data_IF_181380555232
#
_entry.id   IF_181380555232
#
_cell.length_a   1.000
_cell.length_b   1.000
_cell.length_c   1.000
_cell.angle_alpha   90.00
_cell.angle_beta   90.00
_cell.angle_gamma   90.00
#
_symmetry.space_group_name_H-M   'P 1'
#
loop_
_entity.id
_entity.type
_entity.pdbx_description
1 polymer ?
#
# COMPACT_ATOMS: atom_id res chain seq x y z
N UNK A 1 14.11 7.13 -10.29
CA UNK A 1 14.47 8.47 -11.56
C UNK A 1 14.75 9.45 -10.55
N UNK A 2 15.56 10.41 -11.06
CA UNK A 2 15.94 11.93 -10.60
C UNK A 2 14.81 12.41 -9.98
N UNK A 3 13.63 12.57 -10.82
CA UNK A 3 11.97 13.03 -10.30
C UNK A 3 11.96 13.09 -8.98
N UNK A 4 12.26 11.50 -8.52
CA UNK A 4 11.94 11.25 -7.29
C UNK A 4 12.97 11.59 -6.24
N UNK A 5 13.98 12.21 -6.75
CA UNK A 5 14.85 11.85 -5.62
C UNK A 5 14.66 13.57 -5.45
N UNK A 6 14.56 14.29 -6.30
CA UNK A 6 13.99 15.77 -6.42
C UNK A 6 12.68 16.28 -5.52
N UNK A 7 12.09 15.38 -5.93
CA UNK A 7 10.50 15.80 -5.08
C UNK A 7 10.93 15.72 -3.64
N UNK A 8 11.37 14.41 -2.92
CA UNK A 8 12.17 14.12 -1.84
C UNK A 8 12.78 15.89 -1.34
N UNK A 9 13.91 16.33 -2.27
CA UNK A 9 14.53 17.31 -1.72
C UNK A 9 13.69 18.36 -1.59
N UNK A 10 12.70 18.94 -2.42
CA UNK A 10 11.63 19.43 -2.36
C UNK A 10 10.65 19.80 -1.22
N UNK A 11 10.89 18.41 -0.44
CA UNK A 11 9.97 17.93 0.88
C UNK A 11 7.91 17.73 0.31
N UNK A 12 8.40 16.91 -1.25
CA UNK A 12 7.19 16.65 -1.16
C UNK A 12 6.96 15.38 -1.41
N UNK A 13 5.94 14.81 -0.30
CA UNK A 13 5.23 13.48 -0.01
C UNK A 13 4.44 13.12 -1.02
N UNK A 14 4.32 11.97 -1.41
CA UNK A 14 3.55 11.04 -2.05
C UNK A 14 2.79 10.05 -0.84
N UNK A 15 1.54 10.31 -0.77
CA UNK A 15 0.52 9.20 -0.01
C UNK A 15 0.89 8.12 -0.06
N UNK A 16 1.48 7.07 0.55
CA UNK A 16 1.91 5.92 0.83
C UNK A 16 0.79 5.24 -0.44
N UNK A 17 1.37 3.95 -0.51
CA UNK A 17 0.09 2.85 -1.08
C UNK A 17 -0.08 2.16 -0.22
N UNK A 18 -1.34 1.73 -0.28
CA UNK A 18 -2.38 1.10 0.84
C UNK A 18 -3.04 0.21 -0.21
N UNK A 19 -3.45 -1.55 0.82
CA UNK A 19 -3.85 -2.16 0.55
C UNK A 19 -4.93 -2.58 1.75
N UNK A 20 -5.72 -3.64 1.01
CA UNK A 20 -6.50 -4.40 2.64
C UNK A 20 -6.73 -5.36 1.87
N UNK A 21 -7.31 -6.37 2.98
CA UNK A 21 -8.18 -7.88 2.74
C UNK A 21 -8.79 -7.99 3.56
N UNK A 22 -10.26 -8.50 3.76
CA UNK A 22 -11.07 -8.66 4.66
C UNK A 22 -11.15 -10.01 4.70
N UNK A 23 -10.91 -10.22 6.12
CA UNK A 23 -10.69 -11.71 6.80
C UNK A 23 -12.12 -12.08 7.68
N UNK A 24 -12.83 -12.99 7.86
CA UNK A 24 -13.78 -13.39 9.11
C UNK A 24 -14.45 -12.21 9.34
N UNK A 25 -15.17 -10.54 8.49
CA UNK A 25 -15.41 -9.53 9.14
C UNK A 25 -14.54 -8.66 10.08
N UNK A 26 -13.19 -8.77 9.29
CA UNK A 26 -12.47 -8.00 9.70
C UNK A 26 -11.63 -7.09 8.58
N UNK A 27 -11.59 -5.85 8.58
CA UNK A 27 -10.80 -5.48 7.54
C UNK A 27 -9.05 -5.47 8.23
N UNK A 28 -8.28 -5.94 7.30
CA UNK A 28 -6.62 -5.96 7.70
C UNK A 28 -6.19 -4.74 6.65
N UNK A 29 -5.61 -3.59 6.90
CA UNK A 29 -5.48 -2.77 6.60
C UNK A 29 -3.63 -2.31 6.05
N UNK A 30 -3.04 -2.42 4.97
CA UNK A 30 -1.42 -2.12 4.83
C UNK A 30 -1.39 -1.17 3.71
N UNK A 31 -0.08 -0.38 4.87
CA UNK A 31 -0.16 0.62 4.16
C UNK A 31 1.90 0.18 3.33
N UNK A 32 2.50 0.87 2.02
CA UNK A 32 3.91 0.15 1.77
C UNK A 32 4.87 0.06 2.71
N UNK A 33 5.36 -0.39 2.93
CA UNK A 33 6.19 -0.34 3.76
C UNK A 33 6.43 -0.26 5.50
N UNK A 34 4.82 -0.73 5.81
CA UNK A 34 4.11 -0.85 7.13
C UNK A 34 4.84 -2.18 7.93
N UNK A 35 4.33 -1.95 9.28
CA UNK A 35 4.31 -3.80 10.09
C UNK A 35 3.62 -3.15 11.56
N UNK A 36 2.42 -2.00 11.31
CA UNK A 36 1.87 -2.08 12.19
C UNK A 36 0.76 -3.24 12.20
N UNK A 37 0.92 -4.26 11.55
CA UNK A 37 -0.14 -5.58 11.93
C UNK A 37 0.94 -6.58 13.15
N UNK A 38 -0.11 -7.16 14.08
CA UNK A 38 0.96 -7.97 15.27
C UNK A 38 1.42 -9.21 14.08
N UNK A 39 0.99 -9.58 13.27
CA UNK A 39 1.70 -10.71 12.59
C UNK A 39 2.86 -10.10 11.07
N UNK A 40 3.20 -8.70 11.36
CA UNK A 40 3.73 -8.24 10.10
C UNK A 40 5.22 -9.44 9.71
N UNK A 41 5.47 -9.76 10.48
CA UNK A 41 7.11 -10.42 10.21
C UNK A 41 6.47 -11.81 9.51
N UNK A 42 5.59 -12.71 10.12
CA UNK A 42 5.01 -13.79 9.22
C UNK A 42 4.20 -13.68 8.15
N UNK A 43 3.18 -12.49 7.92
CA UNK A 43 3.24 -12.12 6.54
C UNK A 43 4.23 -11.93 5.58
N UNK A 44 5.48 -11.36 5.93
CA UNK A 44 6.29 -10.72 4.93
C UNK A 44 7.20 -11.91 4.61
N UNK A 45 7.04 -12.98 5.48
CA UNK A 45 7.82 -14.56 5.57
C UNK A 45 7.16 -15.32 4.26
N UNK A 46 5.87 -15.02 4.15
CA UNK A 46 5.19 -15.92 3.22
C UNK A 46 5.11 -15.24 2.25
N UNK A 47 5.02 -13.81 2.01
CA UNK A 47 5.45 -12.74 0.56
C UNK A 47 6.44 -13.74 0.02
N UNK A 48 7.76 -13.68 0.81
CA UNK A 48 9.16 -13.92 0.74
C UNK A 48 8.89 -15.06 -0.28
N UNK A 49 8.38 -16.12 0.67
CA UNK A 49 8.12 -17.47 -0.24
C UNK A 49 7.17 -17.40 -1.39
N UNK A 50 6.17 -16.95 -1.74
CA UNK A 50 5.48 -16.69 -2.57
C UNK A 50 6.20 -15.92 -3.97
N UNK A 51 6.87 -14.90 -3.85
CA UNK A 51 8.03 -14.01 -4.16
C UNK A 51 8.78 -15.36 -5.34
N UNK A 52 9.29 -15.65 -4.45
CA UNK A 52 10.69 -16.70 -4.77
C UNK A 52 9.61 -17.95 -5.57
N UNK A 53 8.54 -18.47 -5.70
CA UNK A 53 8.15 -19.25 -6.49
C UNK A 53 7.72 -18.75 -8.05
N UNK A 54 6.41 -16.83 -7.44
CA UNK A 54 6.40 -16.59 -9.02
C UNK A 54 8.16 -16.07 -9.71
N UNK A 55 8.96 -15.67 -8.96
CA UNK A 55 10.24 -15.42 -9.98
C UNK A 55 10.58 -16.08 -10.85
N UNK A 56 10.95 -17.45 -10.90
CA UNK A 56 11.04 -17.97 -12.03
C UNK A 56 10.28 -17.97 -13.78
N UNK A 57 8.81 -17.58 -13.24
CA UNK A 57 7.89 -17.65 -14.26
C UNK A 57 7.61 -16.14 -14.77
N UNK A 58 8.18 -14.92 -13.79
CA UNK A 58 7.94 -14.05 -14.26
C UNK A 58 8.84 -12.75 -14.32
N UNK A 59 8.49 -12.43 -15.86
CA UNK A 59 9.51 -11.14 -16.47
C UNK A 59 9.30 -9.90 -15.75
N UNK A 60 10.71 -9.34 -15.21
CA UNK A 60 10.76 -8.38 -14.06
C UNK A 60 9.81 -7.04 -14.89
N UNK A 61 9.66 -7.12 -15.79
CA UNK A 61 8.99 -5.72 -16.49
C UNK A 61 7.60 -5.31 -16.27
N UNK A 62 6.23 -6.36 -15.69
CA UNK A 62 5.34 -6.41 -15.77
C UNK A 62 4.69 -6.02 -14.25
N UNK A 63 5.62 -5.22 -13.57
CA UNK A 63 4.48 -4.59 -12.39
C UNK A 63 3.97 -3.22 -13.00
N UNK A 64 2.28 -3.61 -12.89
CA UNK A 64 2.09 -2.25 -13.51
C UNK A 64 1.07 -1.32 -12.52
N UNK A 65 1.86 -0.36 -12.26
CA UNK A 65 1.21 0.74 -11.09
C UNK A 65 -0.06 1.12 -11.28
N UNK A 66 -0.75 0.40 -10.47
CA UNK A 66 -1.98 0.02 -10.57
C UNK A 66 -2.59 1.47 -10.30
N UNK A 67 -3.15 2.83 -10.29
CA UNK A 67 -3.62 4.26 -9.41
C UNK A 67 -4.85 3.71 -9.27
N UNK A 68 -5.56 3.63 -8.11
CA UNK A 68 -6.51 3.44 -7.70
C UNK A 68 -7.15 4.80 -6.87
N UNK A 69 -7.81 5.26 -7.80
CA UNK A 69 -8.85 6.59 -7.14
C UNK A 69 -9.49 6.26 -5.48
N UNK A 70 -9.54 7.16 -4.84
CA UNK A 70 -10.19 6.95 -3.57
C UNK A 70 -10.75 8.15 -3.26
N UNK A 71 -12.31 7.94 -3.96
CA UNK A 71 -13.47 9.25 -3.08
C UNK A 71 -13.54 9.67 -1.73
N UNK A 72 -12.82 10.37 -1.57
CA UNK A 72 -13.55 10.75 0.23
C UNK A 72 -14.96 11.82 0.01
N UNK A 73 -15.92 11.04 0.57
CA UNK A 73 -16.59 11.95 0.77
C UNK A 73 -17.05 12.38 1.88
N UNK A 74 -16.69 13.51 2.28
CA UNK A 74 -16.31 14.13 3.25
C UNK A 74 -18.22 14.87 3.90
N UNK A 75 -18.82 14.15 4.63
CA UNK A 75 -19.92 14.49 5.13
C UNK A 75 -19.56 15.83 6.47
N UNK A 76 -19.77 16.66 5.76
CA UNK A 76 -19.79 17.96 6.90
C UNK A 76 -21.10 18.10 8.15
N UNK A 77 -21.30 17.44 9.09
CA UNK A 77 -22.08 17.60 10.14
C UNK A 77 -22.08 19.31 10.59
N UNK A 78 -22.90 19.50 10.10
CA UNK A 78 -23.38 21.21 10.86
C UNK A 78 -23.86 21.04 11.92
N UNK A 79 -23.06 21.64 13.39
CA UNK A 79 -23.69 21.12 14.70
C UNK A 79 -24.40 22.61 14.44
N UNK A 80 -25.63 22.64 14.42
CA UNK A 80 -26.56 24.00 15.09
C UNK A 80 -26.33 24.29 16.25
N UNK A 81 -26.16 25.02 16.57
CA UNK A 81 -26.09 25.89 18.05
C UNK A 81 -26.62 27.83 17.56
#
# INVERSE_FOLDING_TARGET
SDLRRSMRGFKLKKEPGCSWVELKDELHVFLVGDKAHPRWEEIYDELGLIYSEIKPFGDSSLVHEVEVEVEVEVAVEEEDQ
#
